data_IF_684249826941
#
_entry.id   IF_684249826941
#
_cell.length_a   1.000
_cell.length_b   1.000
_cell.length_c   1.000
_cell.angle_alpha   90.00
_cell.angle_beta   90.00
_cell.angle_gamma   90.00
#
_symmetry.space_group_name_H-M   'P 1'
#
loop_
_entity.id
_entity.type
_entity.pdbx_description
1 polymer ?
#
# COMPACT_ATOMS: atom_id res chain seq x y z
N UNK A 1 10.44 -21.20 -14.07
CA UNK A 1 9.95 -21.02 -12.82
C UNK A 1 8.31 -21.03 -12.73
N UNK A 2 7.15 -21.95 -12.86
CA UNK A 2 5.84 -21.39 -12.65
C UNK A 2 5.30 -20.96 -11.91
N UNK A 3 4.32 -19.83 -11.67
CA UNK A 3 3.77 -19.26 -10.92
C UNK A 3 2.32 -18.76 -11.09
N UNK A 4 1.35 -18.92 -10.09
CA UNK A 4 -0.04 -18.56 -10.80
C UNK A 4 -0.35 -17.29 -10.09
N UNK A 5 -0.62 -16.36 -10.92
CA UNK A 5 -1.51 -15.28 -10.51
C UNK A 5 -3.12 -15.09 -10.55
N UNK A 6 -3.74 -14.00 -10.02
CA UNK A 6 -4.69 -13.98 -9.61
C UNK A 6 -5.30 -12.81 -9.61
N UNK A 7 -5.85 -12.01 -10.50
CA UNK A 7 -6.70 -9.93 -10.80
C UNK A 7 -7.02 -10.07 -9.41
N UNK A 8 -6.93 -9.39 -8.64
CA UNK A 8 -7.35 -9.07 -7.21
C UNK A 8 -8.63 -7.47 -7.47
N UNK A 9 -10.37 -7.86 -8.68
CA UNK A 9 -10.28 -6.77 -9.16
C UNK A 9 -11.34 -5.90 -7.93
N UNK A 10 -11.34 -6.09 -6.87
CA UNK A 10 -11.86 -5.18 -5.22
C UNK A 10 -10.70 -4.98 -4.59
N UNK A 11 -9.62 -4.60 -5.14
CA UNK A 11 -8.45 -3.81 -4.85
C UNK A 11 -8.54 -2.66 -5.63
N UNK A 12 -7.68 -1.51 -5.18
CA UNK A 12 -6.89 -0.37 -5.75
C UNK A 12 -6.31 0.07 -5.25
N UNK A 13 -6.32 1.47 -5.88
CA UNK A 13 -4.35 2.02 -5.62
C UNK A 13 -4.98 3.58 -4.90
N UNK A 14 -4.80 4.09 -4.15
CA UNK A 14 -4.15 6.00 -3.96
C UNK A 14 -2.62 6.06 -4.43
N UNK A 15 -2.41 7.21 -4.66
CA UNK A 15 -1.16 7.48 -4.92
C UNK A 15 -1.08 8.90 -4.19
N UNK A 16 -0.05 9.12 -3.17
CA UNK A 16 0.45 10.27 -1.76
C UNK A 16 1.34 10.54 -2.27
N UNK A 17 1.36 11.86 -2.78
CA UNK A 17 2.98 12.58 -2.69
C UNK A 17 3.12 13.81 -2.42
N UNK A 18 4.19 14.40 -2.53
CA UNK A 18 4.46 15.80 -1.59
C UNK A 18 5.42 15.48 -0.75
N UNK A 19 5.73 16.82 0.14
CA UNK A 19 6.96 16.36 1.08
C UNK A 19 6.87 16.13 2.50
N UNK A 20 5.64 16.16 2.71
CA UNK A 20 4.89 15.61 4.27
C UNK A 20 4.48 14.44 4.07
N UNK A 21 3.81 13.84 2.80
CA UNK A 21 3.55 12.66 3.08
C UNK A 21 3.85 11.23 3.96
N UNK A 22 4.84 11.55 4.22
CA UNK A 22 5.35 10.15 5.41
C UNK A 22 5.01 10.62 6.85
N UNK A 23 5.54 12.04 7.01
CA UNK A 23 4.75 12.45 8.75
C UNK A 23 3.68 12.44 8.75
N UNK A 24 3.01 13.00 7.53
CA UNK A 24 1.24 13.09 7.52
C UNK A 24 0.76 11.26 7.71
N UNK A 25 1.03 10.30 7.52
CA UNK A 25 0.82 9.13 7.03
C UNK A 25 1.27 8.36 8.56
N UNK A 26 2.49 8.53 8.90
CA UNK A 26 3.09 8.34 10.53
C UNK A 26 2.21 8.62 11.14
N UNK A 27 1.49 9.82 11.96
CA UNK A 27 0.37 10.08 12.62
C UNK A 27 -0.94 9.93 12.23
N UNK A 28 -1.05 8.95 11.39
CA UNK A 28 -2.22 8.21 11.53
C UNK A 28 -2.27 6.86 11.17
N UNK A 29 -1.52 6.31 10.70
CA UNK A 29 -1.54 4.94 10.39
C UNK A 29 -1.04 3.70 11.27
N UNK A 30 -1.26 2.64 11.82
CA UNK A 30 -0.81 1.86 13.25
C UNK A 30 0.89 0.99 12.64
N UNK A 31 1.34 1.09 11.75
CA UNK A 31 2.23 0.97 11.16
C UNK A 31 3.79 1.98 11.53
N UNK A 32 5.01 2.29 12.06
CA UNK A 32 5.86 2.39 11.76
C UNK A 32 6.26 2.51 10.27
N UNK A 33 6.27 3.52 9.38
CA UNK A 33 6.74 3.55 8.20
C UNK A 33 8.15 4.14 8.41
N UNK A 34 8.93 3.85 9.83
CA UNK A 34 10.87 4.04 9.01
C UNK A 34 10.70 2.41 8.75
N UNK A 35 9.85 1.59 8.95
CA UNK A 35 10.00 0.09 8.09
C UNK A 35 9.52 -0.05 5.98
N UNK A 36 8.73 1.16 6.33
CA UNK A 36 8.34 1.65 4.71
C UNK A 36 9.66 1.68 3.59
N UNK A 37 9.84 1.36 2.97
CA UNK A 37 10.89 1.44 2.37
C UNK A 37 11.00 0.94 1.00
N UNK A 38 11.59 2.03 -0.35
CA UNK A 38 11.57 1.23 -1.80
C UNK A 38 11.92 -0.34 -1.27
N UNK A 39 12.86 -1.34 -0.95
CA UNK A 39 12.89 -2.64 -0.95
C UNK A 39 12.07 -3.54 0.53
N UNK A 40 10.95 -2.78 0.79
CA UNK A 40 10.02 -3.30 2.15
C UNK A 40 8.95 -2.41 1.79
N UNK A 41 7.85 -3.46 1.36
CA UNK A 41 6.09 -2.89 1.87
C UNK A 41 6.23 -3.36 3.20
N UNK A 42 4.97 -2.47 3.61
CA UNK A 42 3.72 -2.86 4.79
C UNK A 42 2.65 -2.93 4.90
N UNK A 43 1.91 -3.16 6.12
CA UNK A 43 0.64 -3.66 5.97
C UNK A 43 0.11 -2.85 7.04
N UNK A 44 -1.17 -1.69 6.81
CA UNK A 44 -1.19 -1.12 8.16
C UNK A 44 -2.44 -0.74 7.95
N UNK A 45 -2.93 -0.04 9.00
CA UNK A 45 -4.57 0.09 9.48
C UNK A 45 -4.47 1.67 9.89
N UNK A 46 -6.12 2.24 9.18
CA UNK A 46 -6.62 3.64 9.87
C UNK A 46 -7.04 2.97 10.65
N UNK A 47 -7.14 3.73 12.12
CA UNK A 47 -8.19 3.95 12.99
C UNK A 47 -9.06 5.18 13.35
N UNK A 48 -10.10 4.53 13.74
CA UNK A 48 -10.74 6.07 14.74
C UNK A 48 -9.97 6.42 16.00
N UNK A 49 -10.04 7.65 16.67
CA UNK A 49 -9.36 8.19 17.66
C UNK A 49 -9.86 7.33 19.33
N UNK A 50 -10.63 6.49 19.04
CA UNK A 50 -11.18 5.86 20.09
C UNK A 50 -10.12 4.30 19.73
N UNK A 51 -9.75 4.20 18.67
CA UNK A 51 -9.13 2.73 18.52
C UNK A 51 -9.58 1.63 17.84
N UNK A 52 -11.05 2.31 17.07
CA UNK A 52 -11.73 1.24 16.27
C UNK A 52 -10.89 1.15 14.61
N UNK A 53 -11.30 -0.11 13.87
CA UNK A 53 -10.92 -0.06 13.18
C UNK A 53 -11.90 0.82 11.69
N UNK A 54 -10.99 1.45 10.69
CA UNK A 54 -11.98 1.55 9.95
C UNK A 54 -11.35 1.42 8.48
N UNK A 55 -9.97 1.14 8.35
CA UNK A 55 -9.48 0.79 6.82
C UNK A 55 -8.14 0.32 7.39
N UNK A 56 -8.03 -0.83 7.03
CA UNK A 56 -6.56 -1.35 6.12
C UNK A 56 -6.10 -1.60 4.89
N UNK A 57 -4.79 -1.67 4.64
CA UNK A 57 -4.51 -1.45 3.50
C UNK A 57 -2.68 -1.75 3.56
N UNK A 58 -2.05 -2.03 2.37
CA UNK A 58 -0.77 -2.47 1.94
C UNK A 58 -0.14 -0.97 1.71
N UNK A 59 0.90 -0.57 2.15
CA UNK A 59 1.65 0.59 1.82
C UNK A 59 3.03 -0.13 0.89
N UNK A 60 3.41 0.56 -0.06
CA UNK A 60 4.58 0.14 -1.34
C UNK A 60 4.76 1.54 -1.92
N UNK A 61 6.41 1.74 -2.11
CA UNK A 61 6.77 3.24 -2.41
C UNK A 61 7.32 2.52 -3.88
N UNK A 62 6.97 3.93 -4.53
CA UNK A 62 7.50 4.46 -6.02
C UNK A 62 7.82 5.38 -6.08
N UNK A 63 9.18 6.06 -6.93
CA UNK A 63 9.39 7.52 -7.36
C UNK A 63 9.36 8.21 -6.16
N UNK A 64 9.23 7.89 -4.98
CA UNK A 64 9.18 8.79 -4.05
C UNK A 64 8.08 9.28 -3.38
N UNK A 65 6.65 8.44 -4.19
CA UNK A 65 5.42 8.72 -3.26
C UNK A 65 5.08 7.15 -2.55
N UNK A 66 4.22 7.20 -2.08
CA UNK A 66 3.57 6.06 -1.20
C UNK A 66 2.50 5.61 -1.82
N UNK A 67 2.22 4.65 -2.32
CA UNK A 67 1.56 3.87 -3.03
C UNK A 67 0.79 3.02 -1.65
N UNK A 68 -0.98 3.36 -1.90
CA UNK A 68 -2.17 2.97 -0.65
C UNK A 68 -2.60 1.97 -1.43
N UNK A 69 -2.91 0.54 -1.20
CA UNK A 69 -3.41 -0.71 -1.76
C UNK A 69 -4.52 -0.96 -0.96
N UNK A 70 -5.82 -0.75 -0.99
CA UNK A 70 -7.22 -1.12 -0.30
C UNK A 70 -8.07 -1.57 -1.23
N UNK A 71 -9.09 -1.51 -0.39
CA UNK A 71 -10.84 -2.45 -1.12
C UNK A 71 -11.27 -1.12 -1.81
N UNK A 72 -11.31 -1.65 -3.22
CA UNK A 72 -11.66 -0.52 -4.62
C UNK A 72 -12.78 0.31 -4.03
N UNK A 73 -13.80 -0.46 -3.30
CA UNK A 73 -15.38 -0.35 -3.22
C UNK A 73 -15.22 1.16 -1.87
N UNK A 74 -13.83 1.35 -1.14
CA UNK A 74 -13.84 2.07 -0.22
C UNK A 74 -12.89 3.26 -0.42
N UNK A 75 -11.98 3.17 -1.36
CA UNK A 75 -10.90 4.43 -1.86
C UNK A 75 -11.59 5.46 -1.40
N UNK A 76 -12.45 5.56 -2.07
CA UNK A 76 -13.27 6.93 -2.16
C UNK A 76 -13.79 7.65 -0.79
N UNK A 77 -13.82 6.81 0.05
CA UNK A 77 -13.99 7.01 1.31
C UNK A 77 -12.17 7.25 2.27
N UNK A 78 -11.86 6.49 1.88
CA UNK A 78 -10.19 6.47 2.76
C UNK A 78 -9.77 7.75 2.20
N UNK A 79 -9.86 7.78 1.22
CA UNK A 79 -9.37 9.29 0.46
C UNK A 79 -9.71 10.39 0.93
N UNK A 80 -11.33 10.40 0.81
CA UNK A 80 -11.94 11.80 1.77
C UNK A 80 -11.37 11.47 3.24
N UNK A 81 -11.51 10.83 4.16
CA UNK A 81 -10.99 10.71 5.44
C UNK A 81 -9.23 11.25 5.36
N UNK A 82 -8.61 10.55 4.44
CA UNK A 82 -7.06 11.06 4.80
C UNK A 82 -7.16 12.85 3.91
N UNK A 83 -8.14 13.35 3.15
CA UNK A 83 -7.83 14.88 2.73
C UNK A 83 -8.58 15.91 4.01
N UNK A 84 -9.16 14.86 4.53
CA UNK A 84 -10.16 15.71 6.23
C UNK A 84 -8.86 15.67 6.81
N UNK A 85 -8.03 14.54 7.29
CA UNK A 85 -6.55 14.86 8.13
C UNK A 85 -5.60 15.49 7.33
N UNK A 86 -5.57 16.08 6.44
CA UNK A 86 -4.14 16.52 5.55
C UNK A 86 -3.74 18.03 6.20
N UNK A 87 -5.51 18.49 6.40
CA UNK A 87 -5.24 20.44 6.56
C UNK A 87 -4.22 21.36 5.56
N UNK A 88 -3.20 21.90 6.52
CA UNK A 88 -2.05 22.17 5.26
C UNK A 88 -0.89 21.52 4.95
N UNK A 89 -0.68 20.13 5.12
CA UNK A 89 0.13 19.25 4.66
C UNK A 89 0.17 18.92 3.50
N UNK A 90 1.79 19.28 2.79
CA UNK A 90 1.82 19.39 0.94
C UNK A 90 1.55 17.94 1.09
N UNK A 91 0.74 17.63 1.00
CA UNK A 91 -0.28 16.07 0.19
C UNK A 91 -0.96 15.85 -0.62
N UNK A 92 -0.50 15.51 -1.95
CA UNK A 92 -1.52 15.39 -3.08
C UNK A 92 -2.16 13.90 -3.00
N UNK A 93 -3.28 13.36 -2.95
CA UNK A 93 -3.76 12.34 -3.00
C UNK A 93 -4.46 12.01 -4.11
N UNK A 94 -4.30 11.17 -4.97
CA UNK A 94 -5.07 11.05 -6.01
C UNK A 94 -5.48 9.01 -6.34
N UNK A 95 -6.27 8.91 -6.65
CA UNK A 95 -7.15 7.81 -6.98
C UNK A 95 -6.27 7.54 -8.40
N UNK A 96 -5.47 6.41 -8.88
CA UNK A 96 -5.01 5.57 -10.05
C UNK A 96 -5.58 4.26 -10.17
N UNK A 97 -6.52 5.07 -11.80
CA UNK A 97 -7.67 4.44 -12.69
C UNK A 97 -6.63 3.28 -13.16
N UNK A 98 -5.78 3.90 -13.63
CA UNK A 98 -4.82 2.43 -14.30
C UNK A 98 -3.87 1.36 -14.19
N UNK A 99 -4.52 0.97 -12.61
CA UNK A 99 -3.85 0.25 -12.03
C UNK A 99 -4.35 -1.20 -11.86
N UNK A 100 -3.60 -2.09 -12.50
CA UNK A 100 -4.23 -3.44 -11.57
C UNK A 100 -3.19 -4.05 -10.41
N UNK A 101 -3.99 -4.88 -9.54
CA UNK A 101 -3.25 -5.87 -8.63
C UNK A 101 -3.83 -7.05 -8.98
N UNK A 102 -2.68 -8.06 -8.84
CA UNK A 102 -2.44 -8.93 -8.72
C UNK A 102 -1.64 -9.81 -7.53
N UNK A 103 -2.29 -11.08 -6.86
CA UNK A 103 -1.65 -12.15 -6.34
C UNK A 103 -1.26 -13.01 -6.90
N UNK A 104 0.37 -13.21 -6.53
CA UNK A 104 1.09 -14.23 -6.97
C UNK A 104 1.42 -15.36 -5.56
N UNK A 105 0.69 -16.42 -6.50
CA UNK A 105 1.20 -17.88 -5.40
C UNK A 105 1.55 -18.98 -5.87
N UNK A 106 1.80 -19.54 -5.07
CA UNK A 106 2.40 -21.54 -5.77
C UNK A 106 3.95 -21.09 -6.34
N UNK A 107 4.76 -20.03 -6.38
CA UNK A 107 5.85 -19.83 -7.03
C UNK A 107 6.81 -18.48 -6.23
N UNK A 108 7.89 -17.84 -6.69
CA UNK A 108 8.57 -16.90 -6.67
C UNK A 108 8.88 -16.00 -8.00
N UNK A 109 8.90 -14.88 -8.02
CA UNK A 109 9.04 -13.73 -8.67
C UNK A 109 9.95 -13.25 -8.90
N UNK A 110 11.44 -13.80 -8.12
CA UNK A 110 12.14 -13.75 -7.74
C UNK A 110 13.06 -11.84 -6.57
N UNK A 111 11.53 -12.36 -5.61
CA UNK A 111 11.34 -11.64 -4.56
C UNK A 111 12.86 -12.44 -3.62
N UNK A 112 13.27 -11.51 -2.61
CA UNK A 112 13.73 -11.90 -1.39
C UNK A 112 12.23 -12.69 -0.50
N UNK A 113 12.57 -14.39 0.37
CA UNK A 113 11.49 -14.99 0.51
C UNK A 113 11.50 -14.10 2.59
N UNK A 114 11.39 -13.21 2.61
CA UNK A 114 10.84 -11.95 3.51
C UNK A 114 10.00 -11.15 3.29
N UNK A 115 8.59 -11.34 4.28
CA UNK A 115 7.59 -11.12 4.31
C UNK A 115 7.55 -9.13 4.02
N UNK A 116 6.98 -8.82 3.26
CA UNK A 116 7.61 -7.48 2.74
C UNK A 116 8.15 -7.08 1.64
N UNK A 117 9.35 -8.04 1.81
CA UNK A 117 10.11 -7.95 0.67
C UNK A 117 9.88 -6.94 -0.66
N UNK A 118 10.21 -5.86 -1.07
CA UNK A 118 9.18 -5.23 -2.23
C UNK A 118 10.55 -4.76 -3.34
N UNK A 119 9.89 -4.39 -4.59
CA UNK A 119 10.97 -3.94 -6.01
C UNK A 119 9.90 -4.08 -6.84
N UNK A 120 10.65 -2.86 -7.74
CA UNK A 120 10.24 -2.32 -8.91
C UNK A 120 9.83 -4.03 -9.84
N UNK A 121 8.62 -3.93 -10.97
CA UNK A 121 7.98 -4.88 -11.66
C UNK A 121 7.23 -4.00 -12.68
N UNK A 122 8.03 -3.96 -13.60
CA UNK A 122 7.86 -3.34 -14.88
C UNK A 122 7.46 -1.82 -14.56
N UNK A 123 6.74 -1.25 -14.51
CA UNK A 123 5.82 -0.31 -14.68
C UNK A 123 5.57 0.42 -12.51
N UNK A 124 5.39 -1.11 -12.00
CA UNK A 124 4.36 -0.74 -10.86
C UNK A 124 6.10 -1.24 -9.94
N UNK A 125 5.07 -1.94 -8.69
CA UNK A 125 5.38 -2.56 -7.55
C UNK A 125 5.25 -3.64 -7.41
N UNK A 126 5.76 -4.86 -7.35
CA UNK A 126 5.80 -6.00 -6.58
C UNK A 126 6.36 -6.02 -4.81
N UNK A 127 5.85 -6.90 -4.25
CA UNK A 127 6.07 -7.15 -3.06
C UNK A 127 5.50 -8.45 -2.21
N UNK A 128 6.05 -9.40 -1.34
CA UNK A 128 6.11 -10.63 -0.75
C UNK A 128 4.91 -10.06 0.24
N UNK A 129 3.72 -10.86 0.70
CA UNK A 129 2.67 -10.21 1.36
C UNK A 129 3.12 -9.98 2.96
N UNK A 130 3.25 -9.18 3.06
CA UNK A 130 3.94 -7.97 4.45
C UNK A 130 3.14 -8.63 5.94
N UNK A 131 2.10 -9.68 5.54
CA UNK A 131 1.33 -9.69 6.93
C UNK A 131 1.99 -11.65 7.07
N UNK A 132 1.66 -12.43 5.60
CA UNK A 132 2.32 -13.93 6.01
C UNK A 132 3.08 -13.73 4.80
N UNK A 133 4.18 -14.38 4.78
CA UNK A 133 5.30 -14.42 3.40
C UNK A 133 4.48 -15.63 2.99
N UNK A 134 3.66 -17.13 3.88
CA UNK A 134 3.26 -18.29 2.39
C UNK A 134 2.00 -17.49 1.58
N UNK A 135 1.09 -16.10 2.04
CA UNK A 135 0.30 -15.70 1.41
C UNK A 135 0.71 -15.23 -0.05
N UNK A 136 1.82 -15.15 -0.27
CA UNK A 136 2.62 -15.19 -1.98
C UNK A 136 3.37 -13.69 -1.97
N UNK A 137 3.07 -13.33 -2.93
CA UNK A 137 3.18 -11.70 -3.84
C UNK A 137 1.82 -10.89 -4.12
#
# INVERSE_FOLDING_TARGET
MKANFCALRERGVLRLSGRDVRTFLQALVTRDLDYLTTAQAVYSALLTPQGKYLFDFFLAQQDGDILVDGEAARLDALMKRLNMYKLRADVAITKEDGWEISAIYNGNIGMEPKAGAAGPFGAGVAFTDPRLLDAGA
#
